data_IF_865483112568
#
_entry.id   IF_865483112568
#
_cell.length_a   1.000
_cell.length_b   1.000
_cell.length_c   1.000
_cell.angle_alpha   90.00
_cell.angle_beta   90.00
_cell.angle_gamma   90.00
#
_symmetry.space_group_name_H-M   'P 1'
#
loop_
_entity.id
_entity.type
_entity.pdbx_description
1 polymer ?
#
# COMPACT_ATOMS: atom_id res chain seq x y z
N UNK A 1 -18.92 21.20 13.21
CA UNK A 1 -18.17 20.69 13.64
C UNK A 1 -17.76 19.43 12.26
N UNK A 2 -16.67 19.46 11.95
CA UNK A 2 -16.19 18.42 11.13
C UNK A 2 -16.04 17.18 11.47
N UNK A 3 -16.65 15.90 10.97
CA UNK A 3 -16.56 14.73 11.32
C UNK A 3 -15.78 14.18 12.01
N UNK A 4 -15.50 13.53 13.03
CA UNK A 4 -14.11 13.21 13.48
C UNK A 4 -14.64 11.43 13.00
N UNK A 5 -13.20 11.16 13.06
CA UNK A 5 -13.08 9.46 13.15
C UNK A 5 -12.23 8.56 13.82
N UNK A 6 -12.68 8.28 14.89
CA UNK A 6 -11.86 6.77 15.53
C UNK A 6 -11.27 5.72 15.10
N UNK A 7 -11.20 5.34 14.09
CA UNK A 7 -11.00 4.05 13.09
C UNK A 7 -10.61 4.81 11.88
N UNK A 8 -9.35 4.79 11.44
CA UNK A 8 -9.05 4.90 10.27
C UNK A 8 -8.62 3.83 9.55
N UNK A 9 -8.99 3.08 8.23
CA UNK A 9 -8.41 2.19 7.75
C UNK A 9 -8.06 2.95 6.19
N UNK A 10 -6.60 2.22 5.70
CA UNK A 10 -6.13 2.95 4.45
C UNK A 10 -5.54 1.63 3.91
N UNK A 11 -5.47 1.88 2.00
CA UNK A 11 -4.66 1.32 1.41
C UNK A 11 -4.32 1.78 0.38
N UNK A 12 -3.13 2.22 0.88
CA UNK A 12 -2.37 3.94 -0.17
C UNK A 12 -1.75 3.33 -1.68
N UNK A 13 -2.02 3.71 -2.53
CA UNK A 13 -1.09 3.70 -3.74
C UNK A 13 0.17 3.33 -4.21
N UNK A 14 0.93 3.03 -3.07
CA UNK A 14 2.11 3.10 -2.84
C UNK A 14 3.34 3.02 -4.33
N UNK A 15 3.53 4.63 -4.59
CA UNK A 15 4.62 4.30 -5.84
C UNK A 15 6.01 3.22 -5.64
N UNK A 16 6.32 2.64 -6.20
CA UNK A 16 7.73 2.11 -6.44
C UNK A 16 8.65 2.78 -7.16
N UNK A 17 10.04 2.92 -6.36
CA UNK A 17 11.14 3.75 -7.30
C UNK A 17 11.75 2.46 -7.84
N UNK A 18 11.19 2.11 -9.33
CA UNK A 18 11.75 1.21 -10.43
C UNK A 18 12.69 1.17 -11.04
N UNK A 19 14.01 1.37 -10.49
CA UNK A 19 15.35 1.94 -10.72
C UNK A 19 16.13 0.76 -11.39
N UNK A 20 15.74 -0.52 -11.07
CA UNK A 20 16.32 -2.07 -11.79
C UNK A 20 15.25 -3.01 -11.42
N UNK A 21 14.76 -3.35 -12.79
CA UNK A 21 13.88 -4.59 -12.95
C UNK A 21 12.87 -4.92 -13.51
N UNK A 22 12.41 -5.86 -14.54
CA UNK A 22 11.78 -6.16 -15.12
C UNK A 22 10.25 -6.84 -14.09
N UNK A 23 9.59 -6.02 -14.05
CA UNK A 23 8.48 -6.28 -12.98
C UNK A 23 7.24 -5.04 -12.98
N UNK A 24 6.51 -5.25 -14.15
CA UNK A 24 5.77 -4.21 -14.79
C UNK A 24 4.54 -3.93 -14.40
N UNK A 25 4.38 -2.99 -13.46
CA UNK A 25 2.52 -2.72 -12.52
C UNK A 25 2.74 -1.27 -12.89
N UNK A 26 2.85 -0.63 -13.75
CA UNK A 26 2.35 0.51 -14.08
C UNK A 26 1.15 0.74 -15.13
N UNK A 27 0.56 -0.10 -15.59
CA UNK A 27 -0.27 -0.24 -16.50
C UNK A 27 -1.86 -0.17 -15.67
N UNK A 28 -2.24 0.31 -14.81
CA UNK A 28 -3.59 0.27 -14.25
C UNK A 28 -4.12 0.84 -13.26
N UNK A 29 -3.37 1.82 -12.46
CA UNK A 29 -3.44 2.70 -11.30
C UNK A 29 -2.38 4.09 -11.10
N UNK A 30 -3.21 5.07 -10.74
CA UNK A 30 -2.57 6.07 -10.40
C UNK A 30 -1.47 5.87 -9.32
N UNK A 31 -0.34 6.12 -9.01
CA UNK A 31 0.49 5.93 -7.81
C UNK A 31 0.54 7.07 -7.14
N UNK A 32 1.08 7.04 -6.07
CA UNK A 32 1.34 8.04 -5.30
C UNK A 32 2.57 8.14 -4.39
N UNK A 33 3.45 9.09 -4.90
CA UNK A 33 4.56 9.32 -4.17
C UNK A 33 4.42 9.49 -2.60
N UNK A 34 5.55 8.61 -1.95
CA UNK A 34 5.67 9.56 -0.34
C UNK A 34 4.70 10.41 0.32
N UNK A 35 5.69 11.16 -0.19
CA UNK A 35 5.26 12.86 0.03
C UNK A 35 4.03 13.37 -0.35
N UNK A 36 3.53 12.81 -1.37
CA UNK A 36 1.99 12.77 -1.57
C UNK A 36 0.90 12.28 -0.13
N UNK A 37 1.48 11.22 -0.23
CA UNK A 37 0.76 10.37 0.85
C UNK A 37 1.19 10.99 2.19
N UNK A 38 1.96 11.07 2.72
CA UNK A 38 2.24 11.95 3.90
C UNK A 38 1.62 13.22 3.90
N UNK A 39 1.66 14.31 3.36
CA UNK A 39 0.97 15.45 3.17
C UNK A 39 -0.44 15.24 3.49
N UNK A 40 -1.31 14.32 2.90
CA UNK A 40 -2.64 14.12 3.43
C UNK A 40 -2.99 14.65 4.73
N UNK A 41 -4.10 15.62 4.35
CA UNK A 41 -4.70 16.33 6.02
C UNK A 41 -5.25 15.10 7.13
N UNK A 42 -5.15 13.82 7.04
CA UNK A 42 -5.69 13.01 7.61
C UNK A 42 -5.75 13.24 9.10
N UNK A 43 -4.98 13.82 9.66
CA UNK A 43 -5.10 14.80 11.19
C UNK A 43 -6.31 15.20 11.50
N UNK A 44 -6.59 16.26 10.31
CA UNK A 44 -7.69 16.74 10.65
C UNK A 44 -9.24 16.39 10.44
N UNK A 45 -9.11 15.19 9.81
CA UNK A 45 -10.36 14.42 10.04
C UNK A 45 -10.55 12.89 11.11
N UNK A 46 -9.44 13.07 12.22
CA UNK A 46 -9.21 12.21 13.12
C UNK A 46 -9.52 12.24 14.28
N UNK A 47 -9.78 11.79 15.35
CA UNK A 47 -10.25 11.57 16.50
C UNK A 47 -9.21 12.38 17.33
N UNK A 48 -9.12 12.19 18.49
CA UNK A 48 -8.21 12.58 20.02
C UNK A 48 -7.71 10.88 20.05
N UNK A 49 -8.77 10.16 20.38
CA UNK A 49 -8.44 8.63 20.57
C UNK A 49 -8.78 7.68 19.15
N UNK A 50 -7.81 7.37 18.38
CA UNK A 50 -8.21 6.99 17.18
C UNK A 50 -6.78 5.56 16.70
N UNK A 51 -7.47 5.00 15.97
CA UNK A 51 -6.41 4.26 15.48
C UNK A 51 -6.54 3.97 13.59
N UNK A 52 -5.11 3.64 13.58
CA UNK A 52 -4.80 3.74 12.01
C UNK A 52 -4.45 2.18 11.51
N UNK A 53 -5.27 1.08 10.54
CA UNK A 53 -5.31 0.39 10.14
C UNK A 53 -4.79 0.52 8.68
N UNK A 54 -3.29 0.10 8.45
CA UNK A 54 -2.42 0.51 7.35
C UNK A 54 -2.06 -0.34 6.63
N UNK A 55 -2.22 -0.87 5.43
CA UNK A 55 -2.25 -1.49 3.94
C UNK A 55 -0.31 -1.04 3.69
N UNK A 56 0.60 -2.10 4.13
CA UNK A 56 1.93 -1.91 3.56
C UNK A 56 2.22 -3.25 2.71
N UNK A 57 3.09 -3.24 1.77
CA UNK A 57 4.02 -4.22 1.08
C UNK A 57 5.15 -4.10 1.71
N UNK A 58 5.77 -5.47 2.13
CA UNK A 58 7.22 -5.66 2.75
C UNK A 58 7.70 -4.48 2.50
N UNK A 59 8.66 -4.11 1.08
CA UNK A 59 9.40 -3.06 0.46
C UNK A 59 9.10 -1.88 0.98
N UNK A 60 7.79 -1.64 1.16
CA UNK A 60 7.67 0.30 1.50
C UNK A 60 7.07 -0.16 3.01
N UNK A 61 7.85 -1.05 3.71
CA UNK A 61 7.36 -1.12 5.25
C UNK A 61 8.72 0.36 6.09
N UNK A 62 9.57 0.76 5.71
CA UNK A 62 9.86 1.87 5.74
C UNK A 62 9.11 3.35 5.69
N UNK A 63 8.51 3.34 4.75
CA UNK A 63 8.10 4.56 3.89
C UNK A 63 6.52 4.15 4.97
N UNK A 64 5.82 4.03 5.69
CA UNK A 64 4.62 3.60 5.92
C UNK A 64 4.60 4.28 7.21
N UNK A 65 5.60 4.06 8.30
CA UNK A 65 5.91 4.29 9.47
C UNK A 65 6.25 6.17 9.65
N UNK A 66 6.75 6.42 8.32
CA UNK A 66 6.33 8.03 7.85
C UNK A 66 5.57 8.36 7.53
N UNK A 67 4.37 7.68 6.88
CA UNK A 67 3.14 8.17 6.55
C UNK A 67 2.09 7.49 7.72
N UNK A 68 2.36 7.16 8.81
CA UNK A 68 2.15 7.08 9.81
C UNK A 68 2.36 8.16 11.20
N UNK A 69 3.35 8.38 11.20
CA UNK A 69 3.73 9.76 11.99
C UNK A 69 3.12 10.90 11.30
N UNK A 70 3.63 11.32 9.85
CA UNK A 70 2.79 12.25 8.83
C UNK A 70 1.41 12.81 9.45
N UNK A 71 0.56 11.20 9.68
CA UNK A 71 -0.45 11.64 10.08
C UNK A 71 -1.30 11.69 11.62
N UNK A 72 -0.46 11.32 12.67
CA UNK A 72 -0.36 11.75 13.91
C UNK A 72 -0.51 10.53 14.51
N UNK A 73 -0.35 9.22 13.97
CA UNK A 73 -0.06 8.02 14.20
C UNK A 73 0.89 6.91 14.88
N UNK A 74 1.23 6.50 15.85
CA UNK A 74 2.42 5.95 16.61
C UNK A 74 1.95 4.49 16.32
N UNK A 75 3.12 3.69 15.61
CA UNK A 75 3.18 2.40 15.42
C UNK A 75 3.27 1.68 16.60
N UNK A 76 2.09 0.58 16.59
CA UNK A 76 2.04 -0.21 17.42
C UNK A 76 2.42 -1.82 17.23
N UNK A 77 2.01 -2.58 16.13
CA UNK A 77 2.11 -4.11 15.79
C UNK A 77 1.15 -4.13 14.63
N UNK A 78 1.73 -4.90 13.99
CA UNK A 78 1.01 -5.99 12.68
C UNK A 78 -0.61 -6.16 13.18
N UNK A 79 -1.46 -5.43 12.96
CA UNK A 79 -2.81 -5.79 12.74
C UNK A 79 -3.19 -6.89 12.39
N UNK A 80 -3.00 -7.16 10.99
CA UNK A 80 -3.14 -8.61 10.38
C UNK A 80 -2.21 -8.74 9.22
N UNK A 81 -2.17 -10.09 9.60
CA UNK A 81 -0.78 -10.96 8.50
C UNK A 81 -2.22 -11.77 7.64
N UNK A 82 -1.74 -11.25 6.09
CA UNK A 82 -2.97 -11.70 4.95
C UNK A 82 -2.02 -12.86 4.44
N UNK A 83 -1.61 -13.91 4.38
CA UNK A 83 -1.28 -14.96 3.57
C UNK A 83 -2.11 -15.64 2.39
N UNK A 84 -1.71 -15.42 1.23
CA UNK A 84 -2.78 -15.73 -0.09
C UNK A 84 -2.52 -16.93 0.17
N UNK A 85 -3.79 -17.66 -0.39
CA UNK A 85 -3.74 -18.78 -1.14
C UNK A 85 -4.24 -18.85 -2.72
N UNK A 86 -3.34 -19.61 -3.47
CA UNK A 86 -3.96 -20.13 -5.02
C UNK A 86 -5.35 -19.56 -5.19
N UNK A 87 -5.81 -19.45 -6.48
CA UNK A 87 -7.43 -19.21 -6.71
C UNK A 87 -8.13 -20.36 -6.41
N UNK A 88 -7.50 -21.56 -6.24
CA UNK A 88 -8.41 -22.58 -5.72
C UNK A 88 -8.68 -22.72 -4.36
N UNK A 89 -7.74 -22.13 -3.65
CA UNK A 89 -7.81 -22.20 -2.00
C UNK A 89 -7.61 -23.46 -1.88
N UNK A 90 -6.58 -24.10 -2.13
CA UNK A 90 -5.83 -25.76 -2.04
C UNK A 90 -4.36 -24.65 -1.96
N UNK A 91 -3.63 -24.79 -1.52
CA UNK A 91 -2.48 -24.39 -0.89
C UNK A 91 -2.04 -22.95 -1.07
N UNK A 92 -1.02 -22.68 -1.18
CA UNK A 92 -0.23 -20.83 -1.38
C UNK A 92 -0.06 -20.68 -2.25
N UNK A 93 -0.38 -19.69 -2.66
CA UNK A 93 0.53 -18.48 -4.03
C UNK A 93 2.14 -17.94 -3.26
N UNK A 94 2.55 -18.11 -4.35
CA UNK A 94 3.78 -17.55 -4.24
C UNK A 94 4.37 -16.44 -5.35
N UNK A 95 4.09 -15.23 -4.67
CA UNK A 95 5.02 -14.16 -5.90
C UNK A 95 6.03 -14.29 -6.47
N UNK A 96 6.69 -13.70 -7.11
CA UNK A 96 8.56 -13.09 -7.98
C UNK A 96 8.93 -13.06 -6.51
N UNK A 97 8.19 -11.94 -5.84
CA UNK A 97 9.04 -11.38 -4.55
C UNK A 97 10.41 -10.69 -4.93
N UNK A 98 11.00 -9.66 -4.48
CA UNK A 98 12.65 -9.51 -4.28
C UNK A 98 13.80 -10.65 -3.94
N UNK A 99 13.89 -10.57 -2.63
CA UNK A 99 14.98 -11.92 -2.08
C UNK A 99 14.58 -13.59 -2.06
N UNK A 100 13.11 -12.85 -1.32
CA UNK A 100 12.33 -14.46 -1.61
C UNK A 100 10.97 -14.42 -1.69
N UNK A 101 10.30 -15.95 -2.24
CA UNK A 101 9.25 -15.77 -3.08
C UNK A 101 7.82 -15.42 -1.57
N UNK A 102 7.43 -13.90 -2.11
CA UNK A 102 6.05 -13.44 -1.20
C UNK A 102 5.27 -13.95 -1.47
N UNK A 103 4.33 -14.40 -0.13
CA UNK A 103 2.96 -14.71 0.11
C UNK A 103 1.86 -14.05 0.71
N UNK A 104 2.80 -12.86 1.46
CA UNK A 104 2.21 -12.38 2.24
C UNK A 104 1.73 -10.71 2.22
N UNK A 105 0.52 -10.06 2.81
CA UNK A 105 0.84 -8.73 2.78
C UNK A 105 0.30 -8.21 4.13
N UNK A 106 0.44 -7.38 4.44
CA UNK A 106 0.31 -7.09 6.18
C UNK A 106 -0.01 -5.52 6.48
N UNK A 107 -1.29 -5.65 7.49
CA UNK A 107 -1.51 -4.29 7.59
C UNK A 107 -1.32 -4.02 9.18
N UNK A 108 -1.02 -2.96 9.22
CA UNK A 108 -0.09 -2.48 10.27
C UNK A 108 -1.35 -1.40 11.44
N UNK A 109 -0.87 -1.52 12.51
CA UNK A 109 -1.44 -0.80 13.73
C UNK A 109 -1.19 0.47 14.13
N UNK A 110 -1.70 1.62 13.91
CA UNK A 110 -1.18 2.64 14.87
C UNK A 110 -1.97 2.88 15.90
N UNK A 111 -1.66 4.13 16.68
CA UNK A 111 -2.83 4.57 17.60
C UNK A 111 -2.34 5.68 17.58
N UNK A 112 -3.44 6.54 18.05
CA UNK A 112 -3.01 8.23 18.76
C UNK A 112 -3.47 7.96 19.78
N UNK A 113 -2.96 8.75 20.74
CA UNK A 113 -4.12 8.83 22.22
C UNK A 113 -3.70 7.23 22.78
N UNK A 114 -4.88 7.28 23.82
CA UNK A 114 -5.29 6.03 24.28
C UNK A 114 -6.89 5.17 24.03
N UNK A 115 -7.35 4.83 22.39
CA UNK A 115 -8.05 4.42 21.90
C UNK A 115 -8.08 2.74 23.00
N UNK A 116 -9.52 2.58 23.66
CA UNK A 116 -9.86 1.20 23.94
C UNK A 116 -9.80 0.19 23.31
N UNK A 117 -9.17 -1.00 22.94
CA UNK A 117 -9.74 -2.30 22.19
C UNK A 117 -10.87 -2.68 23.30
N UNK A 118 -11.60 -3.14 22.21
CA UNK A 118 -13.06 -4.14 22.72
C UNK A 118 -13.27 -5.40 23.11
N UNK A 119 -12.27 -5.91 22.07
CA UNK A 119 -11.98 -7.53 21.78
C UNK A 119 -11.23 -7.84 21.79
N UNK A 120 -10.84 -8.96 22.72
CA UNK A 120 -9.73 -9.44 22.60
C UNK A 120 -9.72 -10.70 21.98
N UNK A 121 -10.51 -11.16 20.84
CA UNK A 121 -10.88 -12.50 20.39
C UNK A 121 -10.08 -11.95 18.96
N UNK A 122 -9.83 -11.23 18.23
CA UNK A 122 -9.39 -10.61 16.81
C UNK A 122 -7.79 -11.22 17.25
N UNK A 123 -7.83 -12.40 15.79
CA UNK A 123 -6.91 -13.08 15.66
C UNK A 123 -6.26 -12.14 14.13
N UNK A 124 -4.56 -12.03 13.90
CA UNK A 124 -3.88 -11.54 13.32
C UNK A 124 -3.83 -12.12 11.75
N UNK A 125 -3.96 -13.46 12.12
CA UNK A 125 -4.03 -14.13 10.64
C UNK A 125 -5.34 -14.08 10.25
N UNK A 126 -4.96 -14.08 8.65
CA UNK A 126 -6.13 -14.11 7.14
C UNK A 126 -5.48 -14.77 6.02
N UNK A 127 -6.21 -15.92 6.08
CA UNK A 127 -5.89 -16.87 4.87
C UNK A 127 -6.70 -16.90 4.29
N UNK A 128 -6.76 -16.38 2.69
CA UNK A 128 -8.06 -16.56 2.17
C UNK A 128 -7.17 -16.63 0.33
N UNK A 129 -8.14 -17.28 -0.42
CA UNK A 129 -7.90 -17.15 -1.99
C UNK A 129 -7.44 -15.80 -2.87
N UNK A 130 -6.65 -15.93 -3.44
CA UNK A 130 -6.50 -14.65 -4.16
C UNK A 130 -7.49 -14.28 -5.09
N UNK A 131 -8.42 -12.84 -4.70
CA UNK A 131 -9.70 -12.42 -5.79
C UNK A 131 -8.63 -11.39 -7.10
N UNK A 132 -9.85 -10.43 -7.01
CA UNK A 132 -8.75 -9.90 -8.09
C UNK A 132 -7.99 -8.75 -7.82
N UNK A 133 -6.73 -8.39 -8.72
CA UNK A 133 -5.33 -7.63 -8.02
C UNK A 133 -6.11 -6.98 -7.14
N UNK A 134 -5.10 -6.83 -5.95
CA UNK A 134 -5.11 -5.58 -5.04
C UNK A 134 -6.04 -5.81 -4.22
N UNK A 135 -7.53 -6.54 -4.04
CA UNK A 135 -9.02 -6.37 -3.45
C UNK A 135 -8.06 -7.07 -2.56
N UNK A 136 -8.11 -6.44 -1.08
CA UNK A 136 -8.13 -6.83 0.19
C UNK A 136 -9.24 -7.91 1.22
N UNK A 137 -8.55 -8.20 1.95
CA UNK A 137 -9.90 -9.55 2.12
C UNK A 137 -10.84 -8.79 2.81
N UNK A 138 -12.48 -8.93 3.00
CA UNK A 138 -13.58 -8.38 3.41
C UNK A 138 -13.59 -8.58 4.61
N UNK A 139 -13.31 -9.60 5.12
CA UNK A 139 -13.26 -9.95 7.01
C UNK A 139 -12.06 -8.98 7.11
N UNK A 140 -11.45 -8.23 7.14
CA UNK A 140 -10.46 -7.17 7.37
C UNK A 140 -11.45 -6.17 8.52
N UNK A 141 -12.58 -5.42 7.55
CA UNK A 141 -13.41 -4.93 8.15
C UNK A 141 -14.32 -5.42 8.78
N UNK A 142 -14.46 -6.02 9.30
CA UNK A 142 -15.22 -7.08 9.76
C UNK A 142 -14.97 -7.07 11.55
N UNK A 143 -13.24 -7.53 11.01
CA UNK A 143 -12.40 -7.80 12.28
C UNK A 143 -12.06 -6.50 13.01
N UNK A 144 -11.34 -5.12 12.47
CA UNK A 144 -11.75 -4.24 13.06
C UNK A 144 -12.83 -3.74 13.88
N UNK A 145 -13.73 -4.16 13.10
CA UNK A 145 -14.91 -3.17 14.17
C UNK A 145 -15.28 -4.41 15.45
N UNK A 146 -14.97 -5.89 15.39
CA UNK A 146 -14.73 -6.69 16.06
C UNK A 146 -14.05 -6.27 17.07
N UNK A 147 -13.00 -6.09 17.05
CA UNK A 147 -11.35 -5.04 17.77
C UNK A 147 -12.10 -3.86 18.59
N UNK A 148 -12.21 -3.04 17.70
CA UNK A 148 -12.66 -1.39 18.31
C UNK A 148 -14.10 -1.23 18.49
N UNK A 149 -14.91 -1.98 18.09
CA UNK A 149 -16.53 -2.00 18.26
C UNK A 149 -17.42 -0.81 17.47
N UNK A 150 -18.37 -0.85 17.55
CA UNK A 150 -19.07 0.30 16.74
C UNK A 150 -19.14 2.01 16.99
N UNK A 151 -17.37 2.56 15.96
CA UNK A 151 -16.94 4.04 16.88
C UNK A 151 -17.57 4.30 14.90
N UNK A 152 -17.24 6.14 14.93
CA UNK A 152 -16.70 6.83 13.32
C UNK A 152 -15.88 5.90 13.02
N UNK A 153 -15.93 5.80 11.57
CA UNK A 153 -14.57 5.19 10.68
C UNK A 153 -15.03 5.48 9.05
N UNK A 154 -13.65 5.65 8.85
CA UNK A 154 -13.63 6.18 7.15
C UNK A 154 -12.31 4.83 6.48
N UNK A 155 -12.79 4.53 5.45
CA UNK A 155 -12.02 3.89 4.38
C UNK A 155 -11.54 5.05 3.88
N UNK A 156 -9.83 5.08 3.60
CA UNK A 156 -9.40 5.90 2.69
C UNK A 156 -8.86 4.92 1.61
N UNK A 157 -8.75 5.76 0.07
CA UNK A 157 -8.27 5.24 -0.75
C UNK A 157 -9.14 3.76 -1.21
N UNK A 158 -10.68 3.60 -0.85
CA UNK A 158 -11.35 2.79 -0.78
C UNK A 158 -12.00 2.94 -2.39
N UNK A 159 -12.34 1.66 -2.52
CA UNK A 159 -12.53 1.43 -4.66
C UNK A 159 -14.07 1.37 -4.38
N UNK A 160 -14.55 0.72 -3.71
CA UNK A 160 -16.00 0.18 -3.17
C UNK A 160 -16.95 0.99 -1.85
N UNK A 161 -18.02 0.88 -2.08
CA UNK A 161 -18.60 1.41 -0.67
C UNK A 161 -19.10 -0.50 0.13
N UNK A 162 -18.85 0.28 1.83
CA UNK A 162 -18.82 -0.91 2.51
C UNK A 162 -19.70 -0.46 3.91
N UNK A 163 -20.77 -1.27 3.89
CA UNK A 163 -21.71 -1.05 4.98
C UNK A 163 -21.06 -0.75 6.32
N UNK A 164 -21.55 0.29 6.68
CA UNK A 164 -21.18 0.95 8.04
C UNK A 164 -19.81 1.78 7.68
N UNK A 165 -19.10 1.90 6.74
CA UNK A 165 -17.64 2.46 6.66
C UNK A 165 -18.18 3.81 5.69
N UNK A 166 -17.89 4.62 6.18
CA UNK A 166 -17.44 6.07 5.43
C UNK A 166 -16.18 5.59 4.25
N UNK A 167 -16.35 5.87 3.34
CA UNK A 167 -15.38 5.92 2.27
C UNK A 167 -14.71 7.16 1.32
N UNK A 168 -13.40 7.53 1.52
CA UNK A 168 -12.66 7.91 0.24
C UNK A 168 -11.94 7.78 -0.67
N UNK A 169 -12.63 7.82 -2.04
CA UNK A 169 -11.39 7.30 -2.75
C UNK A 169 -11.98 7.61 -4.13
N UNK A 170 -10.89 7.53 -5.33
CA UNK A 170 -11.10 8.17 -6.68
C UNK A 170 -11.71 7.00 -7.47
N UNK A 171 -12.63 6.18 -7.14
CA UNK A 171 -13.63 5.15 -7.43
C UNK A 171 -14.78 4.68 -6.67
N UNK A 172 -15.30 5.79 -5.72
CA UNK A 172 -16.13 6.08 -4.98
C UNK A 172 -16.62 7.24 -5.20
N UNK A 173 -18.08 7.22 -4.97
CA UNK A 173 -18.75 8.35 -4.41
C UNK A 173 -17.97 8.95 -2.73
N UNK A 174 -17.30 9.78 -2.74
CA UNK A 174 -16.86 10.19 -1.37
C UNK A 174 -17.86 10.65 -0.62
N UNK A 175 -18.08 9.80 1.16
CA UNK A 175 -18.86 10.40 1.79
C UNK A 175 -18.36 11.47 2.79
N UNK A 176 -17.18 12.29 2.22
CA UNK A 176 -16.86 13.36 2.67
C UNK A 176 -15.99 14.41 1.52
N UNK A 177 -16.53 15.48 1.73
CA UNK A 177 -15.91 16.66 1.00
C UNK A 177 -14.95 17.13 2.12
N UNK A 178 -13.76 16.81 2.09
CA UNK A 178 -12.43 17.48 3.07
C UNK A 178 -11.53 18.14 1.78
N UNK A 179 -12.15 19.67 2.57
CA UNK A 179 -11.24 21.13 1.83
C UNK A 179 -9.58 20.29 2.46
N UNK A 180 -8.80 20.13 0.66
CA UNK A 180 -7.33 20.20 0.99
C UNK A 180 -6.87 18.13 0.85
N UNK A 181 -8.51 17.63 0.80
CA UNK A 181 -7.77 16.37 0.68
C UNK A 181 -8.36 15.81 -1.45
N UNK A 182 -8.60 17.35 -1.78
CA UNK A 182 -8.31 17.21 -3.28
C UNK A 182 -7.31 16.98 -4.11
N UNK A 183 -6.80 15.53 -4.21
CA UNK A 183 -6.13 15.39 -5.66
C UNK A 183 -5.70 16.27 -6.63
N UNK A 184 -4.83 16.77 -6.94
CA UNK A 184 -4.70 17.54 -7.95
C UNK A 184 -4.12 16.46 -9.39
N UNK A 185 -5.58 17.09 -10.17
CA UNK A 185 -4.89 16.94 -11.36
C UNK A 185 -3.95 17.17 -12.09
N UNK A 186 -3.08 16.62 -12.48
CA UNK A 186 -1.63 16.19 -13.00
C UNK A 186 -1.81 17.45 -14.28
N UNK A 187 -1.71 19.01 -14.56
CA UNK A 187 -1.51 19.13 -15.32
C UNK A 187 -0.43 18.64 -16.18
N UNK A 188 -1.30 18.13 -17.33
CA UNK A 188 0.45 17.40 -18.94
C UNK A 188 1.37 18.99 -18.68
N UNK A 189 2.75 18.23 -18.56
CA UNK A 189 3.81 19.59 -19.08
C UNK A 189 3.93 19.52 -20.22
N UNK A 190 3.83 20.77 -20.75
CA UNK A 190 4.17 20.92 -22.77
C UNK A 190 5.75 20.11 -22.46
N UNK A 191 4.92 19.72 -23.96
CA UNK A 191 6.35 19.04 -24.30
C UNK A 191 7.11 20.12 -24.95
N UNK A 192 8.51 20.35 -24.27
CA UNK A 192 9.58 21.10 -24.78
C UNK A 192 10.07 20.11 -26.42
N UNK A 193 9.63 20.53 -27.53
CA UNK A 193 10.37 20.26 -29.03
C UNK A 193 11.54 21.03 -28.59
N UNK A 194 12.84 20.49 -28.96
CA UNK A 194 13.84 21.22 -28.96
C UNK A 194 15.10 20.37 -29.29
N UNK A 195 15.29 19.96 -31.10
CA UNK A 195 16.04 18.84 -31.77
C UNK A 195 17.46 19.67 -31.04
N UNK A 196 18.40 18.71 -30.55
CA UNK A 196 20.11 19.22 -31.42
C UNK A 196 20.28 18.09 -30.97
N UNK A 197 20.99 17.44 -32.72
CA UNK A 197 21.77 16.43 -33.44
C UNK A 197 23.30 17.31 -32.41
N UNK A 198 23.93 16.39 -32.31
CA UNK A 198 25.53 16.26 -32.31
C UNK A 198 26.25 15.23 -32.56
N UNK A 199 26.84 15.09 -33.59
CA UNK A 199 27.37 14.13 -34.38
C UNK A 199 27.83 13.06 -34.04
N UNK A 200 28.10 11.98 -35.04
CA UNK A 200 28.61 10.49 -34.61
C UNK A 200 30.78 11.03 -35.22
N UNK A 201 31.18 10.85 -33.93
CA UNK A 201 32.50 10.57 -34.18
C UNK A 201 32.82 9.67 -33.21
N UNK A 202 33.17 8.34 -33.25
CA UNK A 202 33.98 7.37 -34.14
C UNK A 202 35.09 6.95 -32.85
N UNK A 203 34.83 5.73 -32.53
CA UNK A 203 36.00 4.98 -32.17
C UNK A 203 35.77 3.60 -32.02
N UNK A 204 35.76 2.85 -33.04
CA UNK A 204 35.87 1.12 -32.80
C UNK A 204 37.44 0.78 -32.23
N UNK A 205 37.03 -0.42 -31.32
CA UNK A 205 38.16 -1.13 -30.99
C UNK A 205 38.01 -1.68 -29.51
N UNK A 206 37.90 -2.86 -29.20
CA UNK A 206 38.70 -4.34 -29.96
C UNK A 206 37.99 -5.54 -28.40
N UNK A 207 37.77 -6.53 -28.78
CA UNK A 207 37.14 -7.41 -27.80
C UNK A 207 37.37 -7.99 -27.07
N UNK A 208 37.01 -8.36 -25.82
CA UNK A 208 37.16 -10.06 -25.81
C UNK A 208 36.07 -10.70 -24.57
N UNK A 209 35.72 -11.58 -25.54
CA UNK A 209 34.67 -12.61 -24.96
C UNK A 209 35.34 -13.33 -23.97
N UNK A 210 35.26 -13.39 -22.71
CA UNK A 210 35.85 -14.38 -22.07
C UNK A 210 34.85 -15.06 -21.26
N UNK A 211 34.43 -16.49 -21.69
CA UNK A 211 33.66 -17.46 -20.55
C UNK A 211 34.39 -17.90 -19.66
N UNK A 212 33.70 -18.50 -18.48
CA UNK A 212 33.97 -19.12 -17.49
C UNK A 212 32.80 -19.74 -17.41
N UNK A 213 32.57 -20.85 -17.15
CA UNK A 213 32.54 -22.09 -16.63
C UNK A 213 31.97 -22.52 -15.15
N UNK A 214 30.79 -22.69 -14.99
CA UNK A 214 30.52 -23.85 -15.52
C UNK A 214 30.90 -24.81 -14.05
N UNK A 215 30.00 -24.62 -12.85
CA UNK A 215 30.18 -25.14 -11.51
C UNK A 215 29.39 -26.58 -12.13
N UNK A 216 30.23 -27.64 -11.50
CA UNK A 216 29.46 -28.57 -11.11
C UNK A 216 29.20 -29.07 -9.99
N UNK A 217 27.69 -29.61 -9.95
CA UNK A 217 27.22 -30.24 -8.81
C UNK A 217 27.99 -31.67 -8.73
N UNK A 218 28.31 -31.87 -7.47
CA UNK A 218 28.33 -32.89 -6.23
C UNK A 218 28.57 -32.82 -5.32
N UNK A 219 27.81 -32.98 -4.49
CA UNK A 219 28.62 -33.79 -3.12
C UNK A 219 27.63 -33.51 -1.93
N UNK A 220 27.01 -34.49 -1.41
CA UNK A 220 25.99 -34.85 -0.39
C UNK A 220 25.28 -34.71 -0.08
#
# INVERSE_FOLDING_TARGET
MDKKYNIIYADPPWKYDMKRGQGVAENHYQTMGIQEICSLPVHKITDEDAVLFLWVTFPQLPEAFKVMEAWGFSYKTAAFVWVKQNKTGKGFFFGLGYWTRANAEICLLGVKGHPKRISNKVFQLIVSPLERHSKKPEEVRRRIVELMGNLPRIELFARQESPGWDVWGNEVANSLEVQGLEERERKEEPEIGGENRCDNSGMKQDGICQRTKGFDKDKK
#
